data_IF_804837603141
#
_entry.id   IF_804837603141
#
_cell.length_a   1.000
_cell.length_b   1.000
_cell.length_c   1.000
_cell.angle_alpha   90.00
_cell.angle_beta   90.00
_cell.angle_gamma   90.00
#
_symmetry.space_group_name_H-M   'P 1'
#
loop_
_entity.id
_entity.type
_entity.pdbx_description
1 polymer ?
#
# COMPACT_ATOMS: atom_id res chain seq x y z
N UNK A 1 9.73 -29.31 -23.21
CA UNK A 1 8.78 -29.51 -22.03
C UNK A 1 8.15 -28.65 -21.71
N UNK A 2 6.93 -28.33 -21.77
CA UNK A 2 6.78 -27.42 -20.98
C UNK A 2 5.79 -27.76 -19.44
N UNK A 3 5.74 -29.43 -19.50
CA UNK A 3 4.90 -29.39 -18.00
C UNK A 3 5.72 -29.98 -17.02
N UNK A 4 7.27 -29.97 -17.17
CA UNK A 4 8.12 -30.78 -16.14
C UNK A 4 7.78 -30.23 -14.45
N UNK A 5 7.71 -28.50 -14.65
CA UNK A 5 7.07 -28.11 -13.50
C UNK A 5 5.86 -28.99 -12.58
N UNK A 6 4.97 -28.76 -13.16
CA UNK A 6 3.72 -29.62 -12.79
C UNK A 6 3.51 -30.75 -12.72
N UNK A 7 4.54 -31.63 -13.34
CA UNK A 7 4.72 -32.91 -13.15
C UNK A 7 5.78 -33.27 -11.81
N UNK A 8 6.29 -32.21 -11.71
CA UNK A 8 7.50 -32.21 -10.40
C UNK A 8 6.30 -32.30 -9.73
N UNK A 9 5.61 -31.40 -9.19
CA UNK A 9 5.12 -30.47 -8.13
C UNK A 9 4.42 -31.35 -7.46
N UNK A 10 3.54 -32.05 -8.58
CA UNK A 10 2.39 -33.45 -8.46
C UNK A 10 3.12 -34.55 -8.02
N UNK A 11 3.97 -34.83 -8.06
CA UNK A 11 4.86 -36.44 -7.84
C UNK A 11 5.37 -35.95 -6.27
N UNK A 12 5.78 -34.89 -6.13
CA UNK A 12 6.42 -34.40 -4.17
C UNK A 12 4.62 -34.88 -3.63
N UNK A 13 3.81 -33.69 -4.33
CA UNK A 13 2.62 -33.79 -3.61
C UNK A 13 2.27 -35.58 -3.41
N UNK A 14 2.07 -35.76 -3.72
CA UNK A 14 1.27 -37.05 -4.27
C UNK A 14 2.56 -38.25 -3.27
N UNK A 15 3.76 -38.05 -3.27
CA UNK A 15 4.93 -38.90 -2.11
C UNK A 15 4.83 -38.30 -1.03
N UNK A 16 4.50 -37.04 -0.63
CA UNK A 16 4.28 -36.09 0.82
C UNK A 16 2.58 -36.34 1.41
N UNK A 17 2.07 -36.80 0.28
CA UNK A 17 0.31 -36.81 0.47
C UNK A 17 0.23 -37.96 1.80
N UNK A 18 0.96 -39.07 2.18
CA UNK A 18 0.79 -39.97 3.36
C UNK A 18 1.35 -39.91 4.59
N UNK A 19 2.68 -38.92 4.30
CA UNK A 19 2.94 -38.59 5.60
C UNK A 19 2.12 -37.21 5.78
N UNK A 20 1.56 -36.37 5.34
CA UNK A 20 0.93 -35.06 5.73
C UNK A 20 -0.66 -35.66 6.47
N UNK A 21 -1.65 -36.78 5.81
CA UNK A 21 -2.59 -37.51 6.67
C UNK A 21 -1.87 -38.06 8.33
N UNK A 22 -0.71 -38.33 8.46
CA UNK A 22 -1.01 -39.08 9.45
C UNK A 22 -0.42 -37.83 10.57
N UNK A 23 0.26 -37.17 10.11
CA UNK A 23 0.93 -35.59 11.23
C UNK A 23 0.13 -34.54 11.05
N UNK A 24 -1.18 -34.39 11.46
CA UNK A 24 -2.39 -33.16 11.09
C UNK A 24 -1.48 -31.82 11.40
N UNK A 25 -0.83 -31.70 12.50
CA UNK A 25 -0.36 -30.94 13.77
C UNK A 25 0.88 -30.22 12.95
N UNK A 26 1.66 -31.19 11.82
CA UNK A 26 2.73 -30.51 11.02
C UNK A 26 2.42 -29.47 9.80
N UNK A 27 3.24 -28.50 9.93
CA UNK A 27 2.91 -27.85 8.55
C UNK A 27 3.64 -28.35 7.32
N UNK A 28 3.40 -28.65 6.26
CA UNK A 28 4.13 -29.10 5.53
C UNK A 28 4.32 -27.80 3.88
N UNK A 29 5.22 -26.82 3.80
CA UNK A 29 5.32 -26.64 2.83
C UNK A 29 6.33 -26.74 1.63
N UNK A 30 6.09 -27.31 0.58
CA UNK A 30 6.53 -27.46 -0.51
C UNK A 30 6.59 -26.18 -1.55
N UNK A 31 7.60 -26.20 -2.19
CA UNK A 31 7.68 -25.34 -3.61
C UNK A 31 8.30 -25.81 -4.48
N UNK A 32 8.14 -26.74 -5.72
CA UNK A 32 9.20 -27.44 -6.13
C UNK A 32 9.97 -28.26 -5.62
N UNK A 33 11.62 -28.19 -5.40
CA UNK A 33 12.44 -29.29 -4.54
C UNK A 33 12.86 -28.93 -2.92
N UNK A 34 12.21 -27.31 -2.93
CA UNK A 34 12.14 -27.06 -1.32
C UNK A 34 10.72 -27.35 -0.30
N UNK A 35 11.57 -28.25 0.97
CA UNK A 35 10.31 -28.11 2.04
C UNK A 35 10.87 -27.67 2.89
N UNK A 36 9.63 -27.19 3.38
CA UNK A 36 9.70 -26.01 4.69
C UNK A 36 8.39 -27.04 5.57
N UNK A 37 9.17 -27.99 6.65
CA UNK A 37 8.31 -28.36 7.64
C UNK A 37 8.52 -27.70 9.15
N UNK A 38 7.56 -27.56 9.87
CA UNK A 38 7.58 -26.54 10.93
C UNK A 38 6.15 -27.12 11.81
N UNK A 39 6.82 -27.45 13.64
CA UNK A 39 5.85 -27.86 13.84
C UNK A 39 5.89 -27.34 15.24
N UNK A 40 4.72 -27.17 16.19
CA UNK A 40 5.14 -26.96 17.77
C UNK A 40 6.28 -26.97 18.49
N UNK A 41 6.41 -28.39 18.40
CA UNK A 41 7.97 -28.73 19.41
C UNK A 41 8.76 -29.68 18.07
N UNK A 42 10.06 -28.95 18.47
CA UNK A 42 11.40 -30.10 17.81
C UNK A 42 10.81 -31.31 17.80
N UNK A 43 10.38 -32.12 18.34
CA UNK A 43 10.03 -33.88 18.28
C UNK A 43 9.01 -33.97 17.18
N UNK A 44 8.34 -33.22 17.15
CA UNK A 44 7.32 -33.34 15.94
C UNK A 44 8.19 -32.95 14.13
N UNK A 45 8.97 -32.07 14.51
CA UNK A 45 9.42 -31.88 13.60
C UNK A 45 10.49 -32.82 13.31
N UNK A 46 11.29 -33.45 13.98
CA UNK A 46 12.21 -34.68 13.85
C UNK A 46 11.64 -35.57 13.23
N UNK A 47 9.98 -36.53 13.52
CA UNK A 47 9.70 -37.43 13.09
C UNK A 47 9.77 -36.52 12.24
N UNK A 48 8.71 -35.47 11.67
CA UNK A 48 8.47 -35.05 10.80
C UNK A 48 9.25 -35.11 9.50
N UNK A 49 10.35 -34.81 9.75
CA UNK A 49 11.43 -34.68 8.58
C UNK A 49 12.06 -36.34 8.53
N UNK A 50 11.90 -37.23 9.12
CA UNK A 50 12.31 -38.64 9.02
C UNK A 50 11.39 -39.69 8.51
N UNK A 51 10.32 -39.38 8.56
CA UNK A 51 8.62 -39.83 7.57
C UNK A 51 8.82 -39.25 6.41
N UNK A 52 9.39 -37.65 6.29
CA UNK A 52 9.59 -37.31 4.60
C UNK A 52 10.69 -37.88 4.05
N UNK A 53 11.77 -38.00 4.96
CA UNK A 53 12.93 -38.90 4.20
C UNK A 53 13.03 -40.04 3.81
N UNK A 54 12.20 -40.51 4.73
CA UNK A 54 11.87 -42.25 4.25
C UNK A 54 10.72 -42.52 2.95
N UNK A 55 9.61 -41.43 3.30
CA UNK A 55 8.62 -41.47 2.02
C UNK A 55 9.56 -41.13 0.35
N UNK A 56 10.27 -40.10 0.19
CA UNK A 56 11.22 -39.47 -0.20
C UNK A 56 12.01 -40.48 -1.17
N UNK A 57 12.60 -41.61 0.13
CA UNK A 57 14.07 -42.43 -0.23
C UNK A 57 13.05 -43.55 -1.05
N UNK A 58 11.83 -43.99 -0.54
CA UNK A 58 11.15 -45.29 -0.95
C UNK A 58 10.67 -45.11 -2.29
N UNK A 59 10.46 -43.91 -3.14
CA UNK A 59 10.24 -43.70 -4.41
C UNK A 59 11.64 -42.86 -5.24
N UNK A 60 12.83 -43.34 -5.11
CA UNK A 60 13.80 -42.93 -5.77
C UNK A 60 14.38 -41.67 -5.65
N UNK A 61 14.24 -40.69 -4.69
CA UNK A 61 14.23 -39.32 -4.55
C UNK A 61 15.83 -39.17 -3.47
N UNK A 62 16.32 -38.26 -3.54
CA UNK A 62 17.39 -38.17 -2.70
C UNK A 62 17.30 -36.88 -1.83
N UNK A 63 17.75 -37.01 -0.69
CA UNK A 63 18.15 -35.60 -0.26
C UNK A 63 19.41 -34.99 -0.05
N UNK A 64 19.92 -33.92 -0.57
CA UNK A 64 20.92 -33.48 -0.47
C UNK A 64 21.14 -32.81 1.25
N UNK A 65 21.96 -33.59 2.38
CA UNK A 65 22.35 -33.42 3.12
C UNK A 65 22.98 -32.57 3.77
N UNK A 66 23.72 -31.48 2.55
CA UNK A 66 24.04 -30.54 2.69
C UNK A 66 23.61 -28.89 2.58
N UNK A 67 21.88 -29.40 1.94
CA UNK A 67 20.91 -28.22 1.88
C UNK A 67 20.08 -28.60 2.99
N UNK A 68 20.39 -29.14 3.79
CA UNK A 68 19.23 -29.61 5.32
C UNK A 68 19.99 -28.35 6.18
N UNK A 69 19.15 -27.42 6.49
CA UNK A 69 18.90 -26.38 7.21
C UNK A 69 18.29 -26.80 8.76
N UNK A 70 18.95 -27.28 9.98
CA UNK A 70 18.60 -27.42 11.29
C UNK A 70 18.36 -25.88 12.08
N UNK A 71 18.50 -25.42 11.97
CA UNK A 71 18.75 -24.01 12.90
C UNK A 71 18.75 -22.88 11.91
N UNK A 72 17.69 -21.71 13.15
CA UNK A 72 17.50 -20.23 12.40
C UNK A 72 19.18 -19.42 12.29
N UNK A 73 19.12 -18.69 11.39
CA UNK A 73 18.39 -18.29 10.43
C UNK A 73 17.64 -19.34 9.42
N UNK A 74 16.39 -20.17 8.94
CA UNK A 74 15.92 -20.79 7.39
C UNK A 74 15.79 -19.56 6.36
N UNK A 75 16.46 -20.32 5.30
CA UNK A 75 16.60 -19.82 4.06
C UNK A 75 15.31 -20.73 3.12
N UNK A 76 14.89 -19.82 2.54
CA UNK A 76 13.17 -20.12 1.88
C UNK A 76 12.72 -19.33 1.14
N UNK A 77 12.47 -19.48 -0.54
CA UNK A 77 12.41 -18.77 -1.38
C UNK A 77 12.68 -17.14 -1.36
N UNK A 78 13.91 -17.35 -1.10
CA UNK A 78 14.47 -15.81 -1.16
C UNK A 78 14.70 -15.16 0.16
N UNK A 79 13.54 -15.51 1.47
CA UNK A 79 13.74 -14.92 2.98
C UNK A 79 14.44 -15.85 3.78
N UNK A 80 14.94 -14.81 4.52
CA UNK A 80 15.33 -15.69 5.95
C UNK A 80 14.20 -15.61 7.10
N UNK A 81 13.78 -16.24 7.71
CA UNK A 81 13.34 -16.92 8.42
C UNK A 81 13.97 -16.97 9.79
N UNK A 82 13.28 -16.17 10.71
CA UNK A 82 14.36 -16.14 12.19
C UNK A 82 13.37 -16.69 12.77
N UNK A 83 13.32 -17.08 14.86
CA UNK A 83 12.40 -17.46 15.55
C UNK A 83 11.27 -16.59 15.30
N UNK A 84 11.08 -15.37 15.35
CA UNK A 84 9.96 -14.29 15.21
C UNK A 84 9.96 -13.07 14.27
N UNK A 85 10.88 -13.24 13.61
CA UNK A 85 11.09 -12.59 12.16
C UNK A 85 11.05 -13.14 11.12
N UNK A 86 11.04 -12.36 9.58
CA UNK A 86 10.88 -12.48 8.38
C UNK A 86 12.38 -11.34 7.64
N UNK A 87 13.12 -11.62 7.40
CA UNK A 87 14.08 -10.54 6.42
C UNK A 87 13.80 -11.19 5.29
N UNK A 88 14.37 -10.50 4.23
CA UNK A 88 14.91 -10.31 2.80
C UNK A 88 16.23 -11.35 3.23
N UNK A 89 16.76 -12.35 2.09
CA UNK A 89 18.03 -12.42 1.79
C UNK A 89 19.00 -11.57 1.11
N UNK A 90 20.19 -11.67 1.60
CA UNK A 90 21.02 -9.70 1.09
C UNK A 90 21.17 -10.08 0.03
N UNK A 91 20.84 -8.64 -0.86
CA UNK A 91 21.13 -8.64 -2.05
C UNK A 91 22.09 -7.40 -2.56
N UNK A 92 22.91 -7.26 -3.49
CA UNK A 92 23.47 -5.94 -3.86
C UNK A 92 22.80 -5.07 -4.66
N UNK A 93 22.40 -3.81 -3.57
CA UNK A 93 21.45 -3.35 -4.60
C UNK A 93 22.62 -2.39 -5.39
N UNK A 94 22.63 -2.81 -7.00
CA UNK A 94 23.83 -2.33 -7.52
C UNK A 94 23.56 -0.99 -7.92
N UNK A 95 24.45 0.19 -7.61
CA UNK A 95 24.24 1.46 -7.98
C UNK A 95 24.56 1.87 -9.65
N UNK A 96 24.81 0.86 -10.15
CA UNK A 96 25.51 1.19 -11.49
C UNK A 96 24.75 1.19 -12.59
N UNK A 97 23.56 2.49 -12.76
CA UNK A 97 22.54 2.42 -13.55
C UNK A 97 23.15 2.96 -15.42
N UNK A 98 23.20 2.13 -16.31
CA UNK A 98 24.09 2.52 -17.56
C UNK A 98 22.71 2.54 -18.48
N UNK A 99 21.68 1.44 -18.54
CA UNK A 99 20.98 1.15 -19.32
C UNK A 99 19.65 0.91 -18.69
N UNK A 100 18.21 1.00 -19.43
CA UNK A 100 17.07 0.63 -19.11
C UNK A 100 17.00 -0.61 -17.90
N UNK A 101 17.63 -1.87 -18.49
CA UNK A 101 17.76 -3.12 -18.22
C UNK A 101 18.26 -2.86 -16.34
N UNK A 102 18.67 -1.81 -16.21
CA UNK A 102 19.38 -2.06 -15.04
C UNK A 102 18.40 -1.63 -13.68
N UNK A 103 17.74 -0.52 -13.79
CA UNK A 103 16.44 -0.16 -13.25
C UNK A 103 15.21 -0.94 -13.39
N UNK A 104 14.73 -1.31 -14.36
CA UNK A 104 13.92 -2.99 -14.52
C UNK A 104 14.55 -3.92 -13.40
N UNK A 105 15.41 -4.57 -13.20
CA UNK A 105 16.38 -5.67 -12.19
C UNK A 105 16.03 -5.13 -11.08
N UNK A 106 16.41 -3.54 -10.98
CA UNK A 106 17.06 -3.24 -9.42
C UNK A 106 15.28 -3.02 -8.35
N UNK A 107 14.40 -2.38 -9.58
CA UNK A 107 13.30 -1.93 -9.02
C UNK A 107 12.85 -3.63 -8.89
N UNK A 108 12.44 -4.55 -9.73
CA UNK A 108 11.92 -5.51 -9.56
C UNK A 108 12.49 -6.53 -8.55
N UNK A 109 13.42 -6.27 -8.06
CA UNK A 109 14.36 -7.11 -6.49
C UNK A 109 13.68 -6.14 -5.52
N UNK A 110 13.85 -4.68 -5.34
CA UNK A 110 13.26 -3.71 -4.35
C UNK A 110 11.91 -3.85 -3.61
N UNK A 111 11.09 -4.25 -4.95
CA UNK A 111 9.72 -4.92 -5.35
C UNK A 111 9.28 -5.65 -4.51
N UNK A 112 10.11 -6.84 -4.62
CA UNK A 112 9.90 -8.12 -3.73
C UNK A 112 9.32 -7.83 -2.58
N UNK A 113 10.56 -7.16 -2.13
CA UNK A 113 10.76 -6.66 -0.45
C UNK A 113 10.13 -5.94 -0.36
N UNK A 114 9.52 -4.56 -0.71
CA UNK A 114 8.34 -3.19 -0.09
C UNK A 114 7.13 -4.10 0.40
N UNK A 115 6.42 -5.26 0.77
CA UNK A 115 5.61 -5.61 1.62
C UNK A 115 5.75 -6.02 2.70
N UNK A 116 7.21 -6.49 3.19
CA UNK A 116 7.50 -6.67 4.85
C UNK A 116 7.92 -5.26 5.44
N UNK A 117 8.95 -4.69 4.55
CA UNK A 117 9.82 -3.61 4.98
C UNK A 117 8.65 -2.07 5.20
N UNK A 118 7.64 -2.17 4.19
CA UNK A 118 6.95 -1.10 4.74
C UNK A 118 7.58 0.12 3.90
N UNK A 119 8.40 -0.29 2.26
CA UNK A 119 9.03 0.74 2.17
C UNK A 119 8.31 1.04 0.84
N UNK A 120 7.31 2.52 1.07
CA UNK A 120 6.31 3.17 0.56
C UNK A 120 6.89 4.06 -1.34
N UNK A 121 5.61 4.13 -1.96
CA UNK A 121 5.51 4.47 -3.19
C UNK A 121 6.35 5.94 -3.45
N UNK A 122 6.24 6.77 -2.92
CA UNK A 122 6.64 8.41 -2.36
C UNK A 122 7.77 8.62 -2.19
N UNK A 123 8.61 7.67 -2.05
CA UNK A 123 10.20 7.23 -1.66
C UNK A 123 10.86 6.74 -2.92
N UNK A 124 10.41 5.91 -3.91
CA UNK A 124 10.51 5.35 -5.08
C UNK A 124 10.30 6.07 -6.15
N UNK A 125 9.46 7.09 -6.26
CA UNK A 125 8.93 7.71 -7.43
C UNK A 125 10.30 8.22 -7.80
N UNK A 126 11.21 8.74 -7.09
CA UNK A 126 12.28 9.34 -8.32
C UNK A 126 13.11 7.74 -8.96
N UNK A 127 12.88 6.93 -8.60
CA UNK A 127 13.57 5.71 -9.05
C UNK A 127 12.04 5.22 -10.50
N UNK A 128 10.92 5.06 -10.30
CA UNK A 128 10.19 5.05 -11.32
C UNK A 128 10.50 5.93 -12.43
N UNK A 129 10.97 6.76 -12.20
CA UNK A 129 11.14 7.80 -12.91
C UNK A 129 12.06 7.18 -14.05
N UNK A 130 12.85 6.57 -14.06
CA UNK A 130 14.19 6.10 -14.75
C UNK A 130 13.90 5.13 -15.55
N UNK A 131 12.51 4.54 -15.41
CA UNK A 131 11.93 3.75 -16.06
C UNK A 131 10.74 4.06 -17.40
N UNK A 132 11.02 5.73 -16.85
CA UNK A 132 10.61 6.30 -18.94
C UNK A 132 11.47 6.58 -19.97
N UNK A 133 11.10 7.24 -20.79
CA UNK A 133 11.70 7.24 -22.06
C UNK A 133 11.50 6.45 -22.80
N UNK A 134 12.61 5.85 -23.93
CA UNK A 134 12.46 4.94 -25.20
C UNK A 134 12.92 3.50 -23.91
N UNK A 135 11.66 2.69 -24.55
CA UNK A 135 11.62 1.53 -24.20
C UNK A 135 12.68 0.40 -24.44
N UNK A 136 13.67 0.52 -25.50
CA UNK A 136 15.23 -0.26 -25.78
C UNK A 136 15.57 -0.43 -24.37
N UNK A 137 15.67 -1.76 -23.91
CA UNK A 137 16.64 -2.30 -22.48
C UNK A 137 17.69 -1.59 -23.00
N UNK A 138 18.55 -1.33 -23.58
CA UNK A 138 19.70 -0.78 -23.65
C UNK A 138 20.28 0.69 -23.70
N UNK A 139 18.81 1.24 -23.61
CA UNK A 139 18.72 2.86 -24.12
C UNK A 139 19.26 3.33 -22.47
N UNK A 140 19.93 4.53 -22.72
CA UNK A 140 21.00 4.89 -21.80
C UNK A 140 20.22 5.53 -20.48
N UNK A 141 20.20 5.25 -19.27
CA UNK A 141 19.39 6.18 -17.80
C UNK A 141 20.73 6.39 -16.76
N UNK A 142 20.54 6.99 -16.35
CA UNK A 142 21.80 7.24 -15.35
C UNK A 142 20.92 8.19 -13.90
N UNK A 143 21.52 7.70 -12.65
CA UNK A 143 20.86 8.22 -11.62
C UNK A 143 20.69 9.11 -11.12
N UNK A 144 19.78 10.19 -10.80
CA UNK A 144 20.02 11.54 -10.74
C UNK A 144 20.04 11.57 -9.39
N UNK A 145 20.02 12.86 -8.66
CA UNK A 145 20.49 12.82 -7.02
C UNK A 145 19.17 12.45 -6.13
N UNK A 146 17.95 12.75 -7.11
CA UNK A 146 16.67 12.10 -6.01
C UNK A 146 16.52 10.70 -5.53
N UNK A 147 16.90 10.07 -7.14
CA UNK A 147 17.09 8.97 -7.21
C UNK A 147 18.25 7.91 -6.00
N UNK A 148 19.50 8.72 -6.35
CA UNK A 148 20.48 8.13 -5.40
C UNK A 148 20.00 8.40 -3.91
N UNK A 149 19.37 9.53 -3.84
CA UNK A 149 18.43 9.44 -2.17
C UNK A 149 17.52 8.31 -2.23
N UNK A 150 16.73 8.21 -3.10
CA UNK A 150 15.41 7.39 -2.92
C UNK A 150 16.28 5.54 -2.83
N UNK A 151 17.50 5.67 -3.51
CA UNK A 151 18.58 4.12 -3.33
C UNK A 151 18.91 4.08 -1.98
N UNK A 152 19.37 5.34 -1.32
CA UNK A 152 20.14 5.24 0.03
C UNK A 152 19.17 4.52 0.60
N UNK A 153 17.84 5.64 0.44
CA UNK A 153 16.59 5.16 1.30
C UNK A 153 16.00 3.68 0.89
N UNK A 154 16.65 2.79 0.40
CA UNK A 154 15.94 1.48 0.28
C UNK A 154 17.16 0.57 1.08
N UNK A 155 18.14 0.58 0.78
CA UNK A 155 19.28 0.54 1.68
C UNK A 155 19.30 0.01 3.18
N UNK A 156 19.19 1.18 4.17
CA UNK A 156 18.81 1.44 5.33
C UNK A 156 17.74 0.62 5.99
N UNK A 157 16.68 0.79 4.73
CA UNK A 157 15.26 -0.37 5.21
C UNK A 157 15.45 -1.81 4.72
N UNK A 158 16.05 -2.04 4.25
CA UNK A 158 16.88 -3.85 4.34
C UNK A 158 17.51 -3.17 5.59
N UNK A 159 18.45 -2.92 6.13
CA UNK A 159 18.91 -3.23 7.06
C UNK A 159 18.65 -2.83 8.34
N UNK A 160 17.52 -2.22 8.43
CA UNK A 160 16.56 -1.94 9.83
C UNK A 160 15.84 -2.08 9.72
N UNK A 161 14.72 -3.02 9.34
CA UNK A 161 13.41 -3.43 9.46
C UNK A 161 12.71 -4.51 8.76
N UNK A 162 12.29 -5.54 9.73
CA UNK A 162 12.02 -6.56 9.52
C UNK A 162 10.45 -6.89 9.28
N UNK A 163 9.53 -8.17 8.92
CA UNK A 163 8.63 -8.18 9.49
C UNK A 163 8.03 -9.29 10.25
N UNK A 164 7.24 -9.44 10.86
CA UNK A 164 7.45 -10.48 12.19
C UNK A 164 6.66 -11.75 11.58
N UNK A 165 6.77 -12.68 12.27
CA UNK A 165 6.22 -13.94 11.99
C UNK A 165 4.41 -14.02 12.62
N UNK A 166 3.27 -14.16 11.85
CA UNK A 166 2.32 -14.65 12.30
C UNK A 166 1.96 -14.87 13.86
N UNK A 167 1.80 -14.65 14.79
CA UNK A 167 1.08 -15.27 15.91
C UNK A 167 -0.28 -15.69 15.84
N UNK A 168 -0.67 -16.80 15.61
CA UNK A 168 -2.64 -17.21 15.37
C UNK A 168 -3.37 -16.96 16.77
N UNK A 169 -2.88 -16.99 18.07
CA UNK A 169 -3.41 -16.08 19.07
C UNK A 169 -3.77 -14.90 19.53
N UNK A 170 -3.35 -14.18 17.94
CA UNK A 170 -3.38 -12.66 17.91
C UNK A 170 -4.29 -12.26 17.05
N UNK A 171 -5.44 -11.34 17.47
CA UNK A 171 -5.80 -10.83 16.22
C UNK A 171 -5.60 -10.11 14.84
N UNK A 172 -5.91 -10.14 13.98
CA UNK A 172 -5.33 -9.74 12.76
C UNK A 172 -6.10 -8.13 12.09
N UNK A 173 -5.34 -7.38 12.51
CA UNK A 173 -5.91 -5.73 12.27
C UNK A 173 -5.41 -5.13 10.98
N UNK A 174 -6.27 -4.29 10.09
CA UNK A 174 -5.89 -3.61 9.43
C UNK A 174 -5.72 -2.21 9.46
N UNK A 175 -4.91 -1.25 9.36
CA UNK A 175 -5.12 0.40 9.47
C UNK A 175 -4.63 1.17 8.34
N UNK A 176 -5.32 2.07 7.77
CA UNK A 176 -4.91 2.79 7.00
C UNK A 176 -4.61 3.93 7.28
N UNK A 177 -3.37 4.30 7.21
CA UNK A 177 -2.15 5.25 7.29
C UNK A 177 -2.52 6.01 6.02
N UNK A 178 -2.40 7.60 6.50
CA UNK A 178 -2.65 8.65 5.05
C UNK A 178 -1.28 9.89 5.74
N UNK A 179 -0.33 9.63 6.38
CA UNK A 179 0.79 10.44 6.29
C UNK A 179 1.67 10.66 5.08
N UNK A 180 1.22 10.12 3.95
CA UNK A 180 2.12 11.07 2.49
C UNK A 180 1.17 10.95 1.71
N UNK A 181 0.85 11.83 1.01
CA UNK A 181 -0.03 12.40 -0.68
C UNK A 181 -0.75 11.05 -0.95
N UNK A 182 0.18 9.95 -0.88
CA UNK A 182 -1.27 8.49 -1.32
C UNK A 182 -1.31 7.28 0.18
N UNK A 183 -2.29 7.40 0.58
CA UNK A 183 -2.64 6.16 1.35
C UNK A 183 -2.21 5.23 1.32
N UNK A 184 -1.88 4.42 2.20
CA UNK A 184 -0.93 2.88 2.40
C UNK A 184 -2.04 2.50 3.37
N UNK A 185 -1.25 0.54 4.20
CA UNK A 185 -2.28 0.04 4.42
C UNK A 185 -1.28 -0.53 5.06
N UNK A 186 -1.18 -0.57 7.11
CA UNK A 186 -0.35 -2.22 7.52
C UNK A 186 -1.33 -2.63 7.97
N UNK A 187 -0.79 -4.59 7.52
CA UNK A 187 -1.83 -5.53 8.38
C UNK A 187 -0.47 -5.86 9.67
N UNK A 188 -1.34 -6.11 10.51
CA UNK A 188 -0.67 -6.34 11.60
C UNK A 188 -1.26 -6.91 12.93
N UNK A 189 -0.62 -7.51 14.09
CA UNK A 189 -1.21 -8.33 14.93
C UNK A 189 -0.56 -7.40 16.01
N UNK A 190 -1.60 -7.31 17.55
CA UNK A 190 -1.00 -6.55 18.49
C UNK A 190 -2.39 -6.96 19.27
N UNK A 191 -1.63 -7.32 20.66
CA UNK A 191 -2.04 -7.28 21.91
C UNK A 191 -2.20 -6.32 22.98
N UNK A 192 -3.40 -5.35 22.68
CA UNK A 192 -3.65 -3.96 23.31
C UNK A 192 -3.26 -3.98 24.86
N UNK A 193 -3.09 -5.23 26.04
CA UNK A 193 -2.81 -5.03 26.97
C UNK A 193 -0.82 -4.50 26.92
N UNK A 194 -0.36 -5.15 26.20
CA UNK A 194 1.31 -5.29 25.85
C UNK A 194 1.83 -3.82 25.54
N UNK A 195 2.74 -3.37 26.15
CA UNK A 195 3.25 -2.37 25.85
C UNK A 195 4.72 -2.84 24.03
N UNK A 196 4.47 -3.80 24.26
CA UNK A 196 5.69 -4.68 23.41
C UNK A 196 4.75 -4.11 21.49
N UNK A 197 5.63 -3.76 20.61
CA UNK A 197 5.23 -2.71 19.50
C UNK A 197 4.58 -3.85 18.59
N UNK A 198 3.35 -3.26 18.00
CA UNK A 198 2.86 -4.11 17.06
C UNK A 198 3.47 -5.39 16.01
N UNK A 199 3.44 -6.49 15.85
CA UNK A 199 3.85 -7.00 14.68
C UNK A 199 3.29 -6.80 13.39
N UNK A 200 4.14 -6.57 13.08
CA UNK A 200 4.09 -6.15 11.62
C UNK A 200 4.12 -7.21 11.07
N UNK A 201 3.01 -7.17 10.06
CA UNK A 201 3.08 -8.36 9.06
C UNK A 201 3.05 -8.13 7.55
N UNK A 202 2.54 -7.26 7.13
CA UNK A 202 2.71 -6.39 6.01
C UNK A 202 2.26 -5.60 5.21
N UNK A 203 2.70 -4.64 4.26
CA UNK A 203 2.15 -3.46 3.93
C UNK A 203 1.63 -3.70 2.86
N UNK A 204 0.25 -2.61 2.44
CA UNK A 204 -0.75 -2.68 1.44
C UNK A 204 -0.22 -1.47 0.49
N UNK A 205 -0.14 -1.04 -0.41
CA UNK A 205 -0.32 -0.22 -0.90
C UNK A 205 -0.16 -0.01 -2.46
N UNK A 206 -1.26 1.25 -2.80
CA UNK A 206 -1.66 1.66 -4.23
C UNK A 206 -0.64 1.14 -5.07
N UNK A 207 -1.74 0.87 -6.44
CA UNK A 207 -0.71 0.66 -7.66
C UNK A 207 -0.18 2.04 -8.00
N UNK A 208 1.19 1.99 -8.62
CA UNK A 208 2.26 3.40 -8.70
C UNK A 208 1.64 3.94 -10.07
N UNK A 209 0.80 3.27 -11.26
CA UNK A 209 0.04 4.00 -11.82
C UNK A 209 -1.16 3.87 -11.80
N UNK A 210 -2.14 4.54 -11.50
CA UNK A 210 -3.39 4.83 -11.37
C UNK A 210 -4.48 4.76 -12.61
N UNK A 211 -5.30 3.87 -12.57
CA UNK A 211 -5.99 3.75 -13.37
C UNK A 211 -6.93 5.35 -14.13
N UNK A 212 -6.84 6.50 -13.09
CA UNK A 212 -7.82 7.40 -13.00
C UNK A 212 -6.60 8.62 -12.81
N UNK A 213 -6.78 9.79 -13.22
CA UNK A 213 -5.88 11.46 -13.33
C UNK A 213 -6.27 11.50 -12.22
N UNK A 214 -7.24 11.71 -11.68
CA UNK A 214 -7.85 12.02 -10.37
C UNK A 214 -8.96 10.87 -9.72
N UNK A 215 -7.98 10.47 -8.42
CA UNK A 215 -8.80 9.91 -7.56
C UNK A 215 -9.15 10.41 -6.38
N UNK A 216 -10.04 10.21 -5.58
CA UNK A 216 -10.55 10.55 -4.72
C UNK A 216 -10.31 9.55 -3.53
N UNK A 217 -10.13 10.72 -1.74
CA UNK A 217 -9.71 9.68 -1.08
C UNK A 217 -10.37 8.52 -0.68
N UNK A 218 -11.68 8.21 -0.57
CA UNK A 218 -12.87 7.32 -0.52
C UNK A 218 -12.38 6.58 -1.40
N UNK A 219 -12.30 6.46 -2.48
CA UNK A 219 -11.80 5.50 -3.82
C UNK A 219 -10.31 4.86 -3.40
N UNK A 220 -9.36 5.24 -3.01
CA UNK A 220 -8.35 5.14 -2.39
C UNK A 220 -8.29 4.15 -1.64
N UNK A 221 -8.66 4.59 -0.16
CA UNK A 221 -9.65 3.83 1.15
C UNK A 221 -9.88 2.71 0.26
N UNK A 222 -11.12 2.41 -0.33
CA UNK A 222 -11.71 1.29 -1.12
C UNK A 222 -10.45 0.47 -1.77
N UNK A 223 -10.31 0.67 -2.38
CA UNK A 223 -8.99 0.05 -3.15
C UNK A 223 -7.94 -0.58 -2.15
N UNK A 224 -7.57 0.33 -1.25
CA UNK A 224 -6.40 -0.54 -0.17
C UNK A 224 -7.33 -1.37 0.52
N UNK A 225 -8.40 -1.26 1.13
CA UNK A 225 -9.59 -2.20 1.87
C UNK A 225 -9.83 -3.45 0.89
N UNK A 226 -10.09 -3.50 0.10
CA UNK A 226 -9.98 -4.55 -0.65
C UNK A 226 -9.16 -5.75 -1.55
N UNK A 227 -7.77 -4.59 -1.38
CA UNK A 227 -6.67 -5.32 -1.89
C UNK A 227 -6.02 -6.31 -0.74
N UNK A 228 -5.81 -5.33 0.44
CA UNK A 228 -5.93 -5.75 2.22
C UNK A 228 -6.94 -7.38 2.15
N UNK A 229 -7.99 -6.87 2.26
CA UNK A 229 -8.74 -8.04 2.62
C UNK A 229 -9.11 -9.36 1.52
N UNK A 230 -8.43 -9.15 -0.08
CA UNK A 230 -8.37 -10.37 -0.89
C UNK A 230 -6.95 -10.75 -0.15
N UNK A 231 -5.56 -10.06 -0.05
CA UNK A 231 -4.92 -10.39 0.32
C UNK A 231 -4.66 -11.37 1.57
N UNK A 232 -5.55 -11.07 2.58
CA UNK A 232 -5.64 -11.82 3.98
C UNK A 232 -6.27 -12.92 4.00
N UNK A 233 -7.56 -13.13 2.97
CA UNK A 233 -8.26 -14.21 2.54
C UNK A 233 -7.67 -15.47 1.68
N UNK A 234 -6.43 -14.65 0.55
CA UNK A 234 -5.21 -15.68 -0.25
C UNK A 234 -4.31 -15.94 0.64
N UNK A 235 -3.63 -15.46 2.54
CA UNK A 235 -2.92 -15.58 3.33
C UNK A 235 -3.52 -17.22 4.06
N UNK A 236 -4.64 -16.47 4.57
CA UNK A 236 -5.60 -16.89 6.11
C UNK A 236 -6.84 -17.51 6.07
N UNK A 237 -7.08 -17.42 4.71
CA UNK A 237 -8.77 -18.18 4.92
C UNK A 237 -9.58 -17.32 5.37
N UNK A 238 -9.42 -16.06 6.06
CA UNK A 238 -10.02 -15.37 6.75
C UNK A 238 -10.34 -13.92 6.10
N UNK A 239 -11.39 -13.18 7.20
CA UNK A 239 -10.78 -11.52 7.31
C UNK A 239 -10.48 -11.10 8.50
N UNK A 240 -10.19 -10.02 7.99
CA UNK A 240 -9.53 -8.76 9.46
C UNK A 240 -10.63 -8.39 10.68
N UNK A 241 -9.93 -8.71 11.70
CA UNK A 241 -10.78 -9.22 13.19
C UNK A 241 -11.32 -7.18 13.11
N UNK A 242 -10.32 -6.52 12.60
CA UNK A 242 -10.73 -5.00 12.82
C UNK A 242 -10.19 -4.23 11.89
N UNK A 243 -11.10 -3.34 11.70
CA UNK A 243 -9.98 -2.87 10.01
C UNK A 243 -10.57 -0.81 10.73
N UNK A 244 -9.00 -0.26 10.85
CA UNK A 244 -8.94 1.26 11.51
C UNK A 244 -9.15 2.38 9.70
N UNK A 245 -9.81 3.14 10.15
CA UNK A 245 -9.91 4.28 9.51
C UNK A 245 -9.84 5.95 9.71
N UNK A 246 -8.87 6.24 8.99
CA UNK A 246 -8.89 7.66 8.99
C UNK A 246 -9.85 8.53 9.15
N UNK A 247 -10.80 8.01 9.67
CA UNK A 247 -11.86 9.62 9.47
C UNK A 247 -12.42 9.27 10.95
N UNK A 248 -13.38 10.82 10.99
CA UNK A 248 -14.27 11.20 12.01
C UNK A 248 -15.92 10.63 12.22
N UNK A 249 -16.39 9.84 13.10
CA UNK A 249 -17.59 8.96 12.71
C UNK A 249 -18.70 10.31 12.11
N UNK A 250 -18.75 10.92 11.84
CA UNK A 250 -19.92 11.83 11.12
C UNK A 250 -19.01 11.38 9.76
N UNK A 251 -17.98 12.07 9.13
CA UNK A 251 -16.92 11.58 7.86
C UNK A 251 -17.34 10.23 7.55
N UNK A 252 -16.98 9.28 8.42
CA UNK A 252 -17.85 8.23 8.15
C UNK A 252 -18.82 7.45 7.98
N UNK A 253 -20.17 8.20 8.28
CA UNK A 253 -21.52 8.11 7.97
C UNK A 253 -22.04 8.44 6.98
N UNK A 254 -21.29 9.78 6.64
CA UNK A 254 -22.01 10.56 5.56
C UNK A 254 -20.96 9.92 3.91
N UNK A 255 -19.66 9.22 4.34
CA UNK A 255 -19.38 8.17 3.26
C UNK A 255 -19.85 6.69 2.74
N UNK A 256 -20.38 6.39 3.91
CA UNK A 256 -20.96 5.04 3.97
C UNK A 256 -22.82 5.20 3.05
N UNK A 257 -22.92 6.83 3.24
CA UNK A 257 -24.15 7.24 2.44
C UNK A 257 -23.68 7.38 0.96
N UNK A 258 -22.30 8.00 0.55
CA UNK A 258 -22.58 8.57 -0.72
C UNK A 258 -21.56 7.77 -1.06
N UNK A 259 -20.55 7.27 -0.87
CA UNK A 259 -19.49 6.50 -1.48
C UNK A 259 -19.66 4.86 -1.67
N UNK A 260 -20.19 4.73 -2.69
CA UNK A 260 -20.49 3.13 -3.31
C UNK A 260 -19.68 2.60 -3.61
N UNK A 261 -17.69 2.97 -3.83
CA UNK A 261 -16.94 2.38 -3.46
C UNK A 261 -16.51 1.89 -1.87
N UNK A 262 -16.67 2.32 -1.45
CA UNK A 262 -16.48 1.92 0.29
C UNK A 262 -17.66 1.19 0.65
N UNK A 263 -18.61 1.66 -0.03
CA UNK A 263 -19.55 0.22 0.61
C UNK A 263 -19.30 -0.92 -0.06
N UNK A 264 -18.94 -1.11 -1.10
CA UNK A 264 -18.51 -2.22 -1.56
C UNK A 264 -17.18 -3.04 -0.77
N UNK A 265 -16.55 -2.27 -0.60
CA UNK A 265 -15.19 -2.45 0.49
C UNK A 265 -15.12 -2.73 1.67
N UNK A 266 -16.18 -2.62 1.85
CA UNK A 266 -16.84 -2.92 3.21
C UNK A 266 -18.28 -4.03 3.33
N UNK A 267 -18.66 -4.32 1.99
CA UNK A 267 -19.36 -5.33 1.99
C UNK A 267 -19.16 -6.25 2.73
N UNK A 268 -20.18 -7.57 3.63
CA UNK A 268 -19.75 -8.41 4.43
C UNK A 268 -19.26 -8.70 4.90
N UNK A 269 -18.38 -7.19 5.43
CA UNK A 269 -16.99 -7.68 6.41
C UNK A 269 -17.74 -8.11 7.71
N UNK A 270 -16.94 -8.82 8.44
CA UNK A 270 -17.53 -9.59 9.53
C UNK A 270 -16.87 -8.75 10.80
N UNK A 271 -16.05 -8.29 10.52
CA UNK A 271 -15.03 -7.51 11.68
C UNK A 271 -15.54 -6.46 12.15
N UNK A 272 -14.94 -5.57 12.95
CA UNK A 272 -14.81 -3.94 13.70
C UNK A 272 -14.80 -3.17 13.01
N UNK A 273 -15.35 -2.32 12.81
CA UNK A 273 -14.64 -1.34 11.90
C UNK A 273 -14.10 0.12 13.27
N UNK A 274 -13.19 0.61 13.46
CA UNK A 274 -12.46 1.55 14.39
C UNK A 274 -12.38 2.68 13.54
N UNK A 275 -12.51 4.06 14.45
CA UNK A 275 -12.01 5.03 13.84
C UNK A 275 -10.63 5.39 14.87
N UNK A 276 -11.02 4.87 16.14
CA UNK A 276 -9.90 5.17 17.04
C UNK A 276 -8.56 4.45 16.99
N UNK A 277 -7.41 4.99 16.81
CA UNK A 277 -6.29 4.91 16.79
C UNK A 277 -5.75 3.49 17.82
N UNK A 278 -5.22 2.89 17.83
CA UNK A 278 -4.59 2.25 18.69
C UNK A 278 -3.29 3.18 19.53
N UNK A 279 -3.15 3.22 21.11
CA UNK A 279 -2.63 3.64 21.52
C UNK A 279 -1.20 3.08 21.24
N UNK A 280 -0.06 3.61 20.21
CA UNK A 280 0.76 3.29 19.61
C UNK A 280 1.59 3.93 19.14
N UNK A 281 2.34 5.19 19.33
CA UNK A 281 3.61 5.49 18.87
C UNK A 281 4.30 5.58 17.67
N UNK A 282 4.16 4.42 17.18
CA UNK A 282 4.74 3.63 15.65
C UNK A 282 3.82 4.45 14.49
N UNK A 283 1.71 4.40 14.99
CA UNK A 283 0.73 4.18 14.62
C UNK A 283 0.36 5.99 14.78
N UNK A 284 0.70 6.60 15.66
CA UNK A 284 -0.02 8.04 15.84
C UNK A 284 0.85 8.83 15.12
N UNK A 285 2.05 8.47 15.05
CA UNK A 285 2.69 9.63 13.69
C UNK A 285 2.49 9.92 12.49
N UNK A 286 1.80 8.40 12.14
CA UNK A 286 1.75 7.85 10.98
C UNK A 286 -0.39 8.20 10.33
N UNK A 287 -1.14 8.52 11.43
CA UNK A 287 -2.43 8.41 11.28
C UNK A 287 -2.99 10.08 11.28
N UNK A 288 -3.47 10.31 10.62
CA UNK A 288 -3.53 11.95 9.96
C UNK A 288 -5.53 11.93 10.07
N UNK A 289 -6.37 12.21 10.74
CA UNK A 289 -7.55 12.43 9.95
C UNK A 289 -7.90 13.09 9.15
N UNK A 290 -8.57 12.20 8.13
CA UNK A 290 -9.05 12.93 6.18
C UNK A 290 -9.91 13.83 7.02
N UNK A 291 -9.77 15.46 6.20
CA UNK A 291 -11.28 16.32 6.39
C UNK A 291 -12.43 16.32 5.76
N UNK A 292 -13.41 16.34 6.21
CA UNK A 292 -14.29 16.24 5.49
C UNK A 292 -14.59 17.31 4.25
N UNK A 293 -14.90 16.77 2.60
CA UNK A 293 -15.11 17.79 1.99
C UNK A 293 -15.98 19.46 1.93
N UNK A 294 -15.41 20.00 1.92
CA UNK A 294 -16.13 21.32 2.24
C UNK A 294 -17.05 21.90 0.96
N UNK A 295 -17.74 20.90 0.02
CA UNK A 295 -18.36 20.80 -1.09
C UNK A 295 -19.60 21.25 -0.26
N UNK A 296 -20.79 21.53 -1.04
CA UNK A 296 -22.28 21.59 0.06
C UNK A 296 -23.05 20.70 -1.43
N UNK A 297 -24.19 20.09 -1.34
CA UNK A 297 -24.86 19.81 -2.37
C UNK A 297 -25.90 20.64 -2.76
N UNK A 298 -26.37 21.77 -1.30
CA UNK A 298 -27.28 22.77 -1.91
C UNK A 298 -26.18 24.18 -2.22
N UNK A 299 -27.43 24.88 -2.86
CA UNK A 299 -26.58 26.08 -2.85
C UNK A 299 -26.38 27.20 -1.67
N UNK A 300 -25.79 27.87 -0.94
CA UNK A 300 -25.03 28.28 0.25
C UNK A 300 -25.71 29.43 0.41
N UNK A 301 -26.18 30.27 -0.01
CA UNK A 301 -26.71 31.42 -0.16
C UNK A 301 -25.62 32.77 0.19
N UNK A 302 -24.78 32.04 -0.54
CA UNK A 302 -23.33 33.22 -0.26
C UNK A 302 -23.04 33.98 -1.90
N UNK A 303 -21.93 34.25 -2.08
CA UNK A 303 -21.60 35.27 -3.34
C UNK A 303 -21.63 33.87 -4.57
N UNK A 304 -22.46 34.29 -5.42
CA UNK A 304 -22.69 33.84 -6.65
C UNK A 304 -20.98 34.26 -7.59
N UNK A 305 -20.80 33.37 -8.09
CA UNK A 305 -19.30 33.45 -8.89
C UNK A 305 -19.76 32.35 -10.28
N UNK A 306 -19.85 33.34 -11.82
CA UNK A 306 -19.97 32.74 -13.05
C UNK A 306 -18.69 32.48 -13.49
N UNK A 307 -18.15 32.06 -13.84
CA UNK A 307 -16.91 31.37 -14.80
C UNK A 307 -17.54 30.92 -16.06
N UNK A 308 -16.64 31.36 -17.10
CA UNK A 308 -16.28 30.83 -18.70
C UNK A 308 -15.09 31.21 -19.13
N UNK A 309 -14.58 30.36 -20.07
CA UNK A 309 -13.65 30.35 -20.61
C UNK A 309 -13.50 30.14 -22.32
N UNK A 310 -12.95 31.03 -23.35
CA UNK A 310 -12.66 30.86 -24.22
C UNK A 310 -11.87 30.58 -25.30
N UNK A 311 -11.54 29.02 -25.70
CA UNK A 311 -10.52 28.67 -26.43
C UNK A 311 -9.93 29.00 -27.76
N UNK A 312 -11.14 30.16 -28.18
CA UNK A 312 -10.67 31.46 -29.48
C UNK A 312 -9.67 32.22 -29.21
N UNK A 313 -10.34 32.89 -28.19
CA UNK A 313 -9.69 34.18 -27.09
C UNK A 313 -8.59 33.88 -26.32
N UNK A 314 -8.50 32.71 -25.82
CA UNK A 314 -7.56 32.24 -24.60
C UNK A 314 -7.96 32.80 -23.28
N UNK A 315 -9.26 33.37 -23.24
CA UNK A 315 -9.94 34.65 -22.11
C UNK A 315 -10.12 33.58 -21.29
N UNK A 316 -10.00 33.37 -20.02
CA UNK A 316 -11.16 32.62 -19.09
C UNK A 316 -11.28 34.47 -18.35
N UNK A 317 -12.63 33.82 -17.82
CA UNK A 317 -13.59 34.73 -17.44
C UNK A 317 -14.37 34.67 -16.20
N UNK A 318 -14.19 35.41 -14.93
CA UNK A 318 -14.44 35.86 -13.85
C UNK A 318 -15.67 36.51 -13.68
N UNK A 319 -16.98 36.53 -13.21
CA UNK A 319 -18.07 37.24 -12.84
C UNK A 319 -18.41 37.16 -11.57
N UNK A 320 -18.47 38.20 -11.04
CA UNK A 320 -19.56 38.04 -9.46
C UNK A 320 -20.43 39.31 -9.18
N UNK A 321 -21.19 39.36 -8.51
CA UNK A 321 -21.99 40.97 -7.92
C UNK A 321 -21.46 40.90 -6.42
N UNK A 322 -20.77 41.93 -6.55
CA UNK A 322 -20.41 42.81 -5.00
C UNK A 322 -21.39 42.81 -3.73
N UNK A 323 -20.90 41.88 -2.94
CA UNK A 323 -21.93 42.56 -1.54
C UNK A 323 -21.96 43.46 -0.78
N UNK A 324 -21.25 44.78 -1.16
CA UNK A 324 -21.12 45.74 -0.56
C UNK A 324 -21.75 46.51 -1.23
N UNK A 325 -21.36 47.35 -2.47
CA UNK A 325 -21.74 47.74 -3.50
C UNK A 325 -23.32 47.41 -4.73
N UNK A 326 -23.06 46.19 -4.69
CA UNK A 326 -24.42 45.59 -5.92
C UNK A 326 -23.94 45.47 -6.75
N UNK A 327 -22.81 46.38 -7.43
CA UNK A 327 -22.26 46.07 -9.17
C UNK A 327 -21.46 45.01 -9.14
N UNK A 328 -22.32 44.52 -10.42
CA UNK A 328 -21.06 43.46 -10.85
C UNK A 328 -19.83 43.86 -11.32
N UNK A 329 -18.96 42.89 -11.02
CA UNK A 329 -17.52 42.84 -11.30
C UNK A 329 -16.58 41.69 -12.02
N UNK A 330 -16.01 42.06 -12.62
CA UNK A 330 -15.73 40.67 -13.73
C UNK A 330 -13.85 41.16 -13.95
N UNK A 331 -13.34 40.33 -13.52
CA UNK A 331 -11.79 39.62 -14.05
C UNK A 331 -11.61 38.67 -15.34
N UNK A 332 -10.73 39.28 -16.13
CA UNK A 332 -10.31 38.30 -17.36
C UNK A 332 -8.72 38.55 -17.13
N UNK A 333 -8.61 37.21 -17.28
CA UNK A 333 -7.19 36.72 -17.64
C UNK A 333 -6.66 36.05 -18.75
N UNK A 334 -5.90 36.02 -19.49
CA UNK A 334 -5.44 35.09 -20.08
C UNK A 334 -4.57 33.86 -20.19
N UNK A 335 -5.42 32.51 -20.40
CA UNK A 335 -5.04 31.48 -20.34
C UNK A 335 -4.29 30.54 -21.35
N UNK A 336 -3.27 30.47 -21.74
CA UNK A 336 -3.10 29.57 -22.89
C UNK A 336 -3.22 28.09 -22.87
N UNK A 337 -3.73 27.21 -23.95
CA UNK A 337 -4.36 25.93 -24.15
C UNK A 337 -5.10 25.39 -24.09
N UNK A 338 -6.16 24.32 -24.43
CA UNK A 338 -7.30 24.01 -24.88
C UNK A 338 -7.99 24.23 -24.27
N UNK A 339 -9.65 24.79 -24.74
CA UNK A 339 -10.89 25.15 -23.98
C UNK A 339 -11.57 24.56 -22.90
N UNK A 340 -10.62 23.91 -22.78
CA UNK A 340 -10.82 23.00 -21.15
C UNK A 340 -10.00 23.30 -20.45
N UNK A 341 -8.76 23.78 -20.97
CA UNK A 341 -7.81 24.34 -19.51
C UNK A 341 -8.06 25.87 -19.76
N UNK A 342 -8.68 26.91 -20.34
CA UNK A 342 -9.17 27.85 -20.59
C UNK A 342 -10.08 28.08 -19.10
N UNK A 343 -11.18 27.62 -19.41
CA UNK A 343 -12.13 26.88 -18.70
C UNK A 343 -11.99 26.88 -16.84
N UNK A 344 -11.01 25.52 -16.85
CA UNK A 344 -10.57 25.61 -15.47
C UNK A 344 -9.83 26.59 -14.80
N UNK A 345 -8.84 27.27 -16.13
CA UNK A 345 -8.16 28.22 -14.64
C UNK A 345 -9.15 29.82 -14.66
N UNK A 346 -10.11 29.77 -15.01
CA UNK A 346 -11.26 30.26 -14.44
C UNK A 346 -11.58 30.18 -13.24
N UNK A 347 -11.53 29.01 -12.59
CA UNK A 347 -12.13 28.44 -11.81
C UNK A 347 -11.02 28.48 -10.52
N UNK A 348 -10.20 27.96 -10.80
CA UNK A 348 -8.30 28.23 -10.32
C UNK A 348 -8.17 29.22 -9.51
N UNK A 349 -8.70 30.40 -10.66
CA UNK A 349 -8.54 32.13 -10.42
C UNK A 349 -9.53 32.11 -9.00
N UNK A 350 -10.93 31.59 -8.81
CA UNK A 350 -11.70 32.07 -8.00
C UNK A 350 -11.52 31.64 -6.99
N UNK A 351 -10.78 30.10 -6.80
CA UNK A 351 -10.37 29.55 -5.45
C UNK A 351 -9.07 30.71 -5.16
N UNK A 352 -8.43 30.51 -5.89
CA UNK A 352 -7.31 31.85 -5.27
C UNK A 352 -7.73 33.07 -5.18
N UNK A 353 -8.64 33.61 -5.41
CA UNK A 353 -9.21 35.22 -5.47
C UNK A 353 -10.19 35.57 -4.01
N UNK A 354 -11.16 34.41 -3.59
CA UNK A 354 -11.93 34.32 -3.00
C UNK A 354 -11.42 33.26 -1.87
N UNK A 355 -11.74 33.63 -0.48
CA UNK A 355 -11.21 32.88 0.83
C UNK A 355 -12.43 32.83 1.05
N UNK A 356 -13.46 33.21 1.39
CA UNK A 356 -15.46 32.88 1.69
C UNK A 356 -15.60 31.91 1.00
N UNK A 357 -17.34 31.42 1.57
CA UNK A 357 -18.05 30.09 0.86
C UNK A 357 -18.37 31.17 -0.25
N UNK A 358 -18.72 30.57 -1.05
CA UNK A 358 -19.32 31.22 -2.59
C UNK A 358 -20.34 29.96 -3.35
N UNK A 359 -21.35 30.30 -4.06
CA UNK A 359 -21.87 29.28 -4.93
C UNK A 359 -21.10 29.57 -6.62
N UNK A 360 -20.10 28.91 -7.42
CA UNK A 360 -19.55 28.48 -8.20
C UNK A 360 -20.43 28.03 -9.61
N UNK A 361 -20.55 28.67 -10.35
CA UNK A 361 -21.58 28.28 -11.31
C UNK A 361 -20.70 28.42 -12.87
N UNK A 362 -21.02 27.15 -13.21
CA UNK A 362 -20.28 27.04 -14.92
C UNK A 362 -20.78 26.50 -15.97
N UNK A 363 -20.95 26.58 -16.71
CA UNK A 363 -21.75 25.98 -18.18
C UNK A 363 -20.57 24.50 -18.61
N UNK A 364 -19.48 24.42 -18.01
CA UNK A 364 -18.58 23.56 -18.68
C UNK A 364 -18.61 22.43 -17.44
N UNK A 365 -19.30 21.08 -18.20
CA UNK A 365 -19.44 20.00 -18.15
C UNK A 365 -18.07 19.11 -17.38
N UNK A 366 -17.10 19.40 -17.89
CA UNK A 366 -15.71 18.90 -17.67
C UNK A 366 -15.31 19.64 -16.47
N UNK A 367 -15.15 21.32 -16.39
CA UNK A 367 -15.35 21.73 -15.36
C UNK A 367 -16.13 21.44 -13.77
N UNK A 368 -17.08 21.42 -14.23
CA UNK A 368 -17.58 20.86 -13.12
C UNK A 368 -17.47 19.10 -12.49
N UNK A 369 -17.57 18.38 -13.47
CA UNK A 369 -17.06 17.20 -13.27
C UNK A 369 -15.43 17.18 -12.17
N UNK A 370 -14.68 17.94 -12.70
CA UNK A 370 -13.22 18.36 -12.24
C UNK A 370 -13.16 18.86 -10.59
N UNK A 371 -13.95 19.73 -10.27
CA UNK A 371 -14.15 20.47 -9.29
C UNK A 371 -15.01 19.74 -8.63
N UNK A 372 -16.09 18.62 -8.66
CA UNK A 372 -16.65 17.52 -7.74
C UNK A 372 -15.64 16.49 -7.43
N UNK A 373 -14.56 16.20 -8.28
CA UNK A 373 -13.24 15.27 -7.70
C UNK A 373 -12.47 15.75 -6.92
N UNK A 374 -11.76 16.97 -7.42
CA UNK A 374 -10.22 17.78 -7.19
C UNK A 374 -10.31 17.71 -5.36
N UNK A 375 -11.36 18.05 -4.50
CA UNK A 375 -11.07 18.48 -3.19
C UNK A 375 -10.44 17.20 -2.44
N UNK A 376 -8.89 17.04 -1.29
CA UNK A 376 -8.56 16.12 -1.07
C UNK A 376 -7.89 15.15 -2.18
N UNK A 377 -7.99 15.18 -3.25
CA UNK A 377 -7.79 14.19 -4.34
C UNK A 377 -6.47 13.62 -4.54
N UNK A 378 -6.44 12.44 -5.11
CA UNK A 378 -4.93 12.24 -5.50
C UNK A 378 -4.86 12.79 -6.71
N UNK A 379 -3.84 13.63 -7.55
CA UNK A 379 -4.09 13.63 -8.84
C UNK A 379 -2.45 12.77 -8.90
N UNK A 380 -2.71 11.47 -10.38
CA UNK A 380 -1.44 11.64 -10.67
C UNK A 380 -1.12 11.65 -12.37
N UNK A 381 0.29 12.98 -12.04
CA UNK A 381 0.30 13.09 -13.53
C UNK A 381 0.85 12.39 -14.71
N UNK A 382 -0.35 12.46 -15.64
CA UNK A 382 0.02 11.53 -16.85
C UNK A 382 0.74 11.99 -17.92
N UNK A 383 1.55 11.15 -18.49
CA UNK A 383 3.15 11.58 -19.18
C UNK A 383 3.00 12.64 -20.34
N UNK A 384 3.05 13.65 -20.69
CA UNK A 384 3.21 14.32 -21.52
C UNK A 384 3.35 15.72 -21.92
N UNK A 385 2.76 16.17 -20.67
CA UNK A 385 2.60 17.55 -20.86
C UNK A 385 3.53 18.49 -19.86
N UNK A 386 4.25 19.63 -20.81
CA UNK A 386 5.20 20.50 -20.17
C UNK A 386 4.31 21.23 -19.26
N UNK A 387 4.33 21.44 -18.03
CA UNK A 387 3.98 22.53 -17.19
C UNK A 387 3.15 21.75 -15.98
N UNK A 388 2.80 22.37 -15.21
CA UNK A 388 1.71 22.12 -14.07
C UNK A 388 0.51 22.78 -14.50
N UNK A 389 -0.40 21.42 -14.79
CA UNK A 389 -1.25 21.17 -15.75
C UNK A 389 -2.43 21.65 -14.95
N UNK A 390 -3.60 22.91 -15.83
CA UNK A 390 -4.28 23.86 -14.60
C UNK A 390 -5.66 23.07 -13.35
N UNK A 391 -5.84 21.72 -14.06
CA UNK A 391 -6.28 20.36 -12.66
C UNK A 391 -5.30 20.15 -11.47
N UNK A 392 -4.05 20.16 -11.79
CA UNK A 392 -2.94 20.46 -10.96
C UNK A 392 -2.91 21.82 -9.76
N UNK A 393 -2.70 22.42 -10.89
CA UNK A 393 -2.88 24.22 -9.76
C UNK A 393 -4.43 24.07 -9.03
N UNK A 394 -5.36 23.19 -9.57
CA UNK A 394 -6.83 22.87 -8.83
C UNK A 394 -6.69 22.31 -7.62
N UNK A 395 -6.21 21.19 -7.44
CA UNK A 395 -5.29 20.36 -6.59
C UNK A 395 -4.65 20.91 -5.81
N UNK A 396 -3.91 21.68 -6.14
CA UNK A 396 -2.72 22.50 -5.28
C UNK A 396 -3.20 23.36 -4.57
N UNK A 397 -4.47 24.29 -5.20
CA UNK A 397 -4.89 24.98 -4.40
C UNK A 397 -5.87 25.25 -3.23
N UNK A 398 -6.89 23.83 -3.56
CA UNK A 398 -7.73 23.37 -2.91
C UNK A 398 -6.97 22.43 -1.76
N UNK A 399 -5.97 22.00 -1.88
CA UNK A 399 -4.99 21.18 -1.46
C UNK A 399 -4.20 21.79 -0.41
N UNK A 400 -3.61 23.28 -0.49
CA UNK A 400 -2.84 24.37 0.00
C UNK A 400 -4.17 25.15 0.68
N UNK A 401 -5.30 25.50 0.41
CA UNK A 401 -5.92 26.32 1.33
C UNK A 401 -6.87 25.15 2.17
N UNK A 402 -7.16 24.08 2.38
CA UNK A 402 -7.00 22.92 3.37
C UNK A 402 -6.29 22.65 4.50
N UNK A 403 -5.26 22.97 3.70
CA UNK A 403 -3.56 23.18 4.36
C UNK A 403 -3.49 23.93 5.61
N UNK A 404 -3.63 24.98 4.97
CA UNK A 404 -3.61 26.14 5.71
C UNK A 404 -4.48 26.45 6.80
N UNK A 405 -5.93 25.72 6.78
CA UNK A 405 -6.75 26.09 7.61
C UNK A 405 -6.78 24.77 8.90
N UNK A 406 -5.87 24.02 8.65
CA UNK A 406 -5.23 22.75 9.92
C UNK A 406 -3.89 23.25 10.38
N UNK A 407 -3.43 24.25 9.78
CA UNK A 407 -2.27 24.21 10.31
C UNK A 407 -1.76 25.72 11.58
N UNK A 408 -3.21 25.81 12.63
CA UNK A 408 -2.33 26.40 13.70
C UNK A 408 -2.07 25.52 14.67
N UNK A 409 -1.08 25.30 14.89
CA UNK A 409 -0.35 24.50 16.29
C UNK A 409 1.19 23.78 15.64
N UNK A 410 1.94 24.54 15.96
CA UNK A 410 3.78 23.93 16.18
C UNK A 410 4.70 23.09 15.38
N UNK A 411 5.54 23.48 15.41
CA UNK A 411 7.07 23.28 14.48
C UNK A 411 7.33 22.60 15.14
N UNK A 412 8.01 21.52 15.47
CA UNK A 412 9.24 21.14 16.08
C UNK A 412 10.33 19.99 14.94
N UNK A 413 11.55 20.02 14.67
CA UNK A 413 12.10 19.46 14.51
C UNK A 413 12.74 18.40 15.14
N UNK A 414 13.12 17.34 14.65
CA UNK A 414 14.69 16.68 14.49
C UNK A 414 14.26 14.89 14.21
N UNK A 415 14.85 14.47 13.25
CA UNK A 415 15.52 12.71 13.44
C UNK A 415 14.78 11.81 13.55
N UNK A 416 14.09 10.97 12.64
CA UNK A 416 14.51 9.90 12.16
C UNK A 416 14.40 9.10 11.30
N UNK A 417 14.59 8.11 10.63
CA UNK A 417 14.92 7.41 9.68
C UNK A 417 13.91 6.39 9.10
N UNK A 418 13.27 5.96 8.31
CA UNK A 418 14.31 6.09 6.88
C UNK A 418 13.32 5.04 6.13
N UNK A 419 12.42 5.67 4.82
CA UNK A 419 12.05 5.06 3.35
C UNK A 419 12.13 3.63 3.69
N UNK A 420 11.16 3.11 2.17
CA UNK A 420 10.41 3.27 1.47
C UNK A 420 11.02 2.78 0.06
N UNK A 421 9.95 1.94 -0.83
CA UNK A 421 10.07 0.54 -1.66
C UNK A 421 8.79 0.83 -2.24
N UNK A 422 8.80 0.09 -3.24
CA UNK A 422 7.44 -0.78 -4.05
C UNK A 422 7.72 -1.14 -5.76
N UNK A 423 7.67 -2.86 -6.00
CA UNK A 423 6.93 -3.14 -6.70
C UNK A 423 7.04 -4.83 -7.27
N UNK A 424 7.22 -5.76 -6.21
CA UNK A 424 6.36 -7.53 -6.98
C UNK A 424 7.53 -8.34 -7.38
N UNK A 425 7.42 -9.63 -5.97
CA UNK A 425 7.17 -10.84 -6.53
C UNK A 425 6.98 -12.07 -5.88
N UNK A 426 6.55 -13.50 -6.27
CA UNK A 426 5.77 -14.94 -5.42
C UNK A 426 6.16 -14.98 -4.01
N UNK A 427 5.68 -15.73 -3.19
CA UNK A 427 4.83 -15.80 -2.11
C UNK A 427 4.73 -17.10 -1.86
N UNK A 428 5.06 -17.45 -0.32
CA UNK A 428 4.55 -18.44 0.55
C UNK A 428 4.56 -18.31 2.19
N UNK A 429 3.14 -18.54 2.86
CA UNK A 429 2.68 -18.57 3.91
C UNK A 429 2.31 -19.62 4.33
N UNK A 430 1.79 -19.59 5.59
CA UNK A 430 1.34 -20.49 6.69
C UNK A 430 0.02 -20.44 7.04
N UNK A 431 -0.59 -21.54 7.05
CA UNK A 431 -2.27 -21.55 7.60
C UNK A 431 -2.38 -22.08 8.91
N UNK A 432 -3.23 -21.46 9.75
CA UNK A 432 -3.69 -22.11 11.31
C UNK A 432 -4.88 -22.59 10.87
N UNK A 433 -5.70 -23.62 10.98
CA UNK A 433 -7.33 -24.02 11.12
C UNK A 433 -7.67 -24.59 12.87
N UNK A 434 -8.38 -23.69 13.23
CA UNK A 434 -9.26 -23.43 14.60
C UNK A 434 -10.61 -24.18 14.20
N UNK A 435 -10.65 -25.38 14.50
CA UNK A 435 -11.72 -25.66 15.75
C UNK A 435 -11.44 -27.05 16.24
N UNK A 436 -11.35 -27.25 17.68
CA UNK A 436 -12.44 -28.25 18.95
C UNK A 436 -11.48 -28.65 19.77
N UNK A 437 -11.94 -27.70 20.91
CA UNK A 437 -12.52 -28.45 22.52
C UNK A 437 -11.37 -27.58 23.08
N UNK A 438 -11.50 -27.07 24.25
CA UNK A 438 -11.54 -26.60 25.88
C UNK A 438 -10.01 -27.32 26.22
N UNK A 439 -9.45 -26.67 27.00
CA UNK A 439 -9.19 -26.44 28.39
C UNK A 439 -7.87 -27.05 28.49
N UNK A 440 -6.56 -26.31 28.80
CA UNK A 440 -5.91 -26.28 30.26
C UNK A 440 -4.94 -24.86 30.03
N UNK A 441 -4.89 -24.36 31.58
CA UNK A 441 -3.45 -23.34 31.32
C UNK A 441 -2.20 -23.74 31.14
N UNK A 442 -1.22 -22.90 30.70
CA UNK A 442 0.31 -22.49 31.33
C UNK A 442 1.22 -23.89 30.74
N UNK A 443 1.90 -23.22 29.37
CA UNK A 443 3.53 -23.43 29.75
C UNK A 443 3.46 -22.92 28.20
N UNK A 444 4.78 -22.75 28.64
CA UNK A 444 5.82 -21.67 27.37
C UNK A 444 6.23 -22.34 26.21
N UNK A 445 6.21 -22.50 24.76
CA UNK A 445 6.49 -22.88 24.26
C UNK A 445 7.73 -22.41 23.21
N UNK A 446 8.83 -23.72 23.56
CA UNK A 446 10.17 -23.96 22.69
C UNK A 446 9.72 -24.71 21.63
N UNK A 447 9.52 -24.60 20.48
CA UNK A 447 9.60 -25.45 19.31
C UNK A 447 10.44 -24.70 18.35
N UNK A 448 11.76 -25.05 17.71
CA UNK A 448 12.36 -24.72 16.50
C UNK A 448 12.60 -25.70 15.34
N UNK A 449 12.16 -24.75 13.87
CA UNK A 449 11.69 -25.74 12.77
C UNK A 449 12.87 -26.35 12.12
N UNK A 450 13.27 -27.40 11.48
CA UNK A 450 14.13 -28.14 10.31
C UNK A 450 13.52 -27.93 8.80
N UNK A 451 14.90 -28.10 7.84
CA UNK A 451 14.96 -27.94 6.98
C UNK A 451 15.10 -29.31 6.08
N UNK A 452 14.69 -29.92 5.09
CA UNK A 452 15.36 -30.94 4.27
C UNK A 452 15.06 -30.49 2.94
N UNK A 453 16.33 -30.52 1.82
CA UNK A 453 16.25 -30.58 0.57
C UNK A 453 16.81 -31.51 -0.27
N UNK A 454 15.50 -31.99 -1.61
CA UNK A 454 15.21 -33.09 -1.94
C UNK A 454 17.04 -32.83 -3.28
N UNK A 455 17.49 -33.32 -3.75
CA UNK A 455 17.72 -32.99 -4.95
C UNK A 455 17.45 -33.91 -6.01
#
# INVERSE_FOLDING_TARGET
MQDSATICHWYVAKTLSPVQERMPDVLFYYYMDDILISAETVVHVEEAVQAVCQAVTSVGLTIASEKVQKKSPWKYLGWRIGMHSILAQPFQISTEIRTLHDPQKLLGTINWVRPLLGILNADLEPLFALLEGEPDLLSPRHLNKEAQIALQKVADALSQRQSAQWAPELPLWLIILNCSRQPHVLIFQWDSEKTDPPLIIKWVFLPNNMPKTISMQDELMAMLIIKARQRLTSLAGKDFDRIYLPLTVFYLNWLLQMSEKLQIALADYPGQISIHLPEHKLLSSSFNLLPKPKRSETPLRAMTIFTDGSGKTHKSVIVWKDSETGAWQSDIAVAEGSPQIVELAAVVRVFQKFNTPFDLVTDSAFVSGIAHRAENSLLVQRKGGAGDAPAERLCKALYVSNFLNCSMTTSIAISAKWSADKTTECLIFGWSLNNLKKGQKGDKLKGSPFFLATT
#
